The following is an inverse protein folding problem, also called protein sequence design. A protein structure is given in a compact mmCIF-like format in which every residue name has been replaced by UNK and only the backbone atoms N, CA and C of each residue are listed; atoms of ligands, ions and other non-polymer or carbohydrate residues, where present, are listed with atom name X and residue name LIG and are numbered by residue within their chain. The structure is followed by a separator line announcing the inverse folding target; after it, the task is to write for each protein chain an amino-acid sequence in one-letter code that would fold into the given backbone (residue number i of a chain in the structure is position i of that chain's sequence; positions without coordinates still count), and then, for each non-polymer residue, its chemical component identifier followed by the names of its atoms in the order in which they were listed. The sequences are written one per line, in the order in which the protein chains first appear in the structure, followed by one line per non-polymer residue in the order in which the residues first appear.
data_IF_227370499944
#
_entry.id   IF_227370499944
#
_cell.length_a   1.000
_cell.length_b   1.000
_cell.length_c   1.000
_cell.angle_alpha   90.00
_cell.angle_beta   90.00
_cell.angle_gamma   90.00
#
_symmetry.space_group_name_H-M   'P 1'
#
loop_
_entity.id
_entity.type
_entity.pdbx_description
1 polymer ?
#
# COMPACT_ATOMS: atom_id res chain seq x y z
N UNK A 1 -15.35 36.84 -6.19
CA UNK A 1 -14.72 36.72 -7.10
C UNK A 1 -14.53 35.32 -6.90
N UNK A 2 -14.59 34.59 -8.38
CA UNK A 2 -14.19 32.91 -7.96
C UNK A 2 -12.71 32.92 -8.40
N UNK A 3 -12.15 32.55 -7.18
CA UNK A 3 -11.06 32.15 -7.71
C UNK A 3 -10.65 31.05 -8.64
N UNK A 4 -10.49 31.17 -10.07
CA UNK A 4 -10.05 29.81 -11.18
C UNK A 4 -8.77 29.34 -10.12
N UNK A 5 -8.98 28.21 -10.05
CA UNK A 5 -8.28 27.25 -9.64
C UNK A 5 -7.65 26.74 -10.64
N UNK A 6 -5.71 26.29 -9.97
CA UNK A 6 -5.34 26.18 -11.02
C UNK A 6 -5.30 24.82 -11.86
N UNK A 7 -5.62 24.66 -12.69
CA UNK A 7 -5.95 23.18 -13.59
C UNK A 7 -5.28 22.22 -13.16
N UNK A 8 -3.93 22.40 -12.69
CA UNK A 8 -2.91 21.03 -12.02
C UNK A 8 -3.84 20.51 -10.46
N UNK A 9 -4.23 21.68 -10.41
CA UNK A 9 -4.58 21.60 -8.41
C UNK A 9 -5.82 20.35 -8.32
N UNK A 10 -6.90 21.40 -9.61
CA UNK A 10 -7.86 20.45 -9.42
C UNK A 10 -7.77 19.00 -10.20
N UNK A 11 -6.55 18.59 -11.21
CA UNK A 11 -6.53 17.48 -11.81
C UNK A 11 -6.13 16.72 -10.40
N UNK A 12 -5.08 17.20 -9.57
CA UNK A 12 -4.77 16.21 -8.19
C UNK A 12 -5.84 15.75 -7.48
N UNK A 13 -6.38 16.86 -7.40
CA UNK A 13 -7.55 16.47 -6.54
C UNK A 13 -8.86 15.28 -7.00
N UNK A 14 -8.57 15.41 -8.18
CA UNK A 14 -9.49 14.32 -8.94
C UNK A 14 -9.57 13.05 -8.49
N UNK A 15 -8.04 12.99 -9.18
CA UNK A 15 -6.73 11.75 -9.15
C UNK A 15 -6.76 11.01 -7.73
N UNK A 16 -6.66 11.62 -6.83
CA UNK A 16 -6.72 11.71 -5.09
C UNK A 16 -8.26 11.18 -4.87
N UNK A 17 -9.53 11.57 -5.23
CA UNK A 17 -10.63 11.59 -4.68
C UNK A 17 -10.99 9.70 -5.38
N UNK A 18 -10.40 9.59 -6.95
CA UNK A 18 -10.98 8.39 -7.55
C UNK A 18 -10.12 7.47 -6.66
N UNK A 19 -8.67 7.48 -6.07
CA UNK A 19 -7.79 6.48 -5.85
C UNK A 19 -8.58 6.30 -4.20
N UNK A 20 -8.91 6.99 -3.25
CA UNK A 20 -10.23 6.60 -2.38
C UNK A 20 -11.67 5.95 -2.75
N UNK A 21 -11.66 6.42 -4.26
CA UNK A 21 -13.14 5.44 -4.50
C UNK A 21 -13.12 4.35 -4.55
N UNK A 22 -12.18 4.21 -5.56
CA UNK A 22 -11.33 2.84 -5.94
C UNK A 22 -11.13 1.63 -4.70
N UNK A 23 -10.59 2.68 -3.68
CA UNK A 23 -10.53 1.74 -2.76
C UNK A 23 -11.53 1.51 -1.87
N UNK A 24 -12.26 2.45 -1.69
CA UNK A 24 -14.15 2.25 -0.93
C UNK A 24 -15.00 0.94 -1.74
N UNK A 25 -14.40 0.72 -3.24
CA UNK A 25 -14.84 -0.57 -3.65
C UNK A 25 -14.71 -1.65 -3.74
N UNK A 26 -13.90 -1.41 -2.76
CA UNK A 26 -12.34 -2.81 -2.68
C UNK A 26 -11.78 -3.16 -3.47
N UNK A 27 -11.21 -2.82 -4.45
CA UNK A 27 -10.28 -2.93 -5.46
C UNK A 27 -8.93 -2.44 -4.51
N UNK A 28 -8.50 -2.90 -3.76
CA UNK A 28 -7.18 -2.22 -2.92
C UNK A 28 -6.44 -2.36 -4.24
N UNK A 29 -5.76 -2.78 -4.76
CA UNK A 29 -4.50 -2.92 -6.32
C UNK A 29 -4.59 -2.23 -6.50
N UNK A 30 -5.49 -2.04 -7.27
CA UNK A 30 -6.05 -0.30 -8.35
C UNK A 30 -5.49 0.81 -7.54
N UNK A 31 -6.09 0.92 -6.56
CA UNK A 31 -6.23 1.89 -5.61
C UNK A 31 -4.71 2.56 -4.87
N UNK A 32 -3.56 1.46 -4.75
CA UNK A 32 -2.58 1.41 -4.11
C UNK A 32 -1.96 2.13 -5.32
N UNK A 33 -1.82 1.22 -6.73
CA UNK A 33 -1.25 1.54 -7.93
C UNK A 33 -1.28 3.38 -7.95
N UNK A 34 -2.70 3.72 -8.04
CA UNK A 34 -3.17 4.76 -7.96
C UNK A 34 -2.37 5.65 -6.89
N UNK A 35 -2.46 5.65 -6.00
CA UNK A 35 -1.73 6.17 -4.52
C UNK A 35 -0.32 6.44 -5.16
N UNK A 36 0.35 5.11 -4.91
CA UNK A 36 2.00 5.29 -5.49
C UNK A 36 2.46 6.13 -6.52
N UNK A 37 1.35 6.28 -7.76
CA UNK A 37 1.71 6.65 -8.93
C UNK A 37 1.43 8.16 -8.49
N UNK A 38 0.40 8.62 -7.68
CA UNK A 38 0.43 9.86 -7.05
C UNK A 38 1.79 10.45 -6.51
N UNK A 39 2.50 9.50 -5.74
CA UNK A 39 2.99 9.74 -4.76
C UNK A 39 4.65 10.18 -5.38
N UNK A 40 4.68 9.74 -6.89
CA UNK A 40 5.75 9.91 -7.65
C UNK A 40 5.56 11.18 -8.22
N UNK A 41 4.40 12.14 -8.37
CA UNK A 41 4.34 13.27 -8.69
C UNK A 41 4.79 14.40 -7.78
N UNK A 42 6.00 15.30 -7.71
CA UNK A 42 7.22 16.30 -6.80
C UNK A 42 6.03 17.34 -6.90
N UNK A 43 4.96 18.02 -7.32
CA UNK A 43 4.22 19.07 -7.49
C UNK A 43 2.92 18.60 -6.30
N UNK A 44 2.73 17.60 -6.27
CA UNK A 44 1.44 17.02 -5.24
C UNK A 44 1.33 17.76 -3.83
N UNK A 45 0.88 18.30 -3.53
CA UNK A 45 0.48 19.22 -2.36
C UNK A 45 0.26 17.98 -0.99
N UNK A 46 0.86 18.50 -0.01
CA UNK A 46 1.09 17.94 1.13
C UNK A 46 0.00 17.06 1.79
N UNK A 47 -1.09 17.80 1.82
CA UNK A 47 -2.70 16.77 2.27
C UNK A 47 -2.76 15.68 1.42
N UNK A 48 -2.81 16.02 0.16
CA UNK A 48 -3.16 14.90 -0.76
C UNK A 48 -2.26 13.54 -0.87
N UNK A 49 -0.73 13.91 -0.35
CA UNK A 49 0.70 13.08 -0.15
C UNK A 49 0.24 12.51 1.31
N UNK A 50 -0.30 12.90 2.47
CA UNK A 50 -0.91 11.94 3.70
C UNK A 50 -2.12 11.62 3.29
N UNK A 51 -2.83 12.12 2.75
CA UNK A 51 -3.93 11.06 2.34
C UNK A 51 -3.34 9.80 1.59
N UNK A 52 -2.55 9.77 0.61
CA UNK A 52 -2.19 8.48 -0.31
C UNK A 52 -1.39 7.77 0.88
N UNK A 53 -0.65 8.11 1.68
CA UNK A 53 -0.11 7.56 2.98
C UNK A 53 -1.06 7.23 3.68
N UNK A 54 -1.92 7.52 4.08
CA UNK A 54 -3.02 7.01 4.57
C UNK A 54 -3.54 5.53 4.00
N UNK A 55 -3.26 6.07 3.06
CA UNK A 55 -4.78 4.73 2.08
C UNK A 55 -3.58 3.43 1.43
N UNK A 56 -2.25 3.88 1.13
CA UNK A 56 -1.35 2.82 1.45
C UNK A 56 -0.93 2.26 2.77
N UNK A 57 -1.60 2.53 3.73
CA UNK A 57 -1.10 1.92 5.57
C UNK A 57 -2.29 1.13 5.63
N UNK A 58 -2.88 0.75 5.03
CA UNK A 58 -4.47 -0.12 4.46
C UNK A 58 -3.96 -1.55 4.23
N UNK A 59 -3.12 -1.42 3.22
CA UNK A 59 -2.91 -2.58 2.29
C UNK A 59 -1.54 -3.07 1.77
N UNK A 60 -0.52 -2.12 1.94
CA UNK A 60 0.57 -2.10 1.53
C UNK A 60 1.82 -2.94 2.42
N UNK A 61 2.94 -3.74 2.11
CA UNK A 61 3.89 -4.00 3.00
C UNK A 61 4.41 -3.45 3.98
N UNK A 62 4.20 -1.74 3.53
CA UNK A 62 5.42 -1.04 4.56
C UNK A 62 3.79 -0.29 5.06
N UNK A 63 3.29 -0.78 5.41
CA UNK A 63 1.82 0.13 6.15
C UNK A 63 2.04 0.53 7.05
N UNK A 64 2.95 0.48 8.30
CA UNK A 64 3.44 1.00 9.41
C UNK A 64 4.65 2.43 9.10
N UNK A 65 5.51 2.54 7.99
CA UNK A 65 5.57 3.25 7.70
C UNK A 65 5.14 4.14 7.02
N UNK A 66 3.87 3.85 5.94
CA UNK A 66 2.88 4.59 5.51
C UNK A 66 2.39 5.44 6.51
N UNK A 67 1.90 4.95 7.21
CA UNK A 67 0.93 5.28 8.35
C UNK A 67 1.77 6.62 9.01
N UNK A 68 3.20 6.52 9.52
CA UNK A 68 4.10 7.36 10.31
C UNK A 68 4.03 8.56 9.52
N UNK A 69 4.17 8.23 8.21
CA UNK A 69 4.51 9.33 6.90
C UNK A 69 3.30 10.13 7.19
N UNK A 70 1.51 9.68 6.98
CA UNK A 70 1.02 10.30 7.05
C UNK A 70 0.91 10.98 8.40
N UNK A 71 0.97 10.79 9.45
CA UNK A 71 0.99 10.98 10.86
C UNK A 71 1.70 12.09 10.71
N UNK A 72 2.90 12.36 10.07
CA UNK A 72 4.18 13.49 10.00
C UNK A 72 3.63 14.59 9.15
N UNK A 73 3.35 14.23 8.16
CA UNK A 73 2.40 15.12 7.02
C UNK A 73 1.35 15.82 7.72
N UNK A 74 0.04 15.21 8.10
CA UNK A 74 -0.75 16.12 9.16
C UNK A 74 -0.43 16.84 9.68
N UNK A 75 0.25 16.47 10.83
CA UNK A 75 1.24 17.26 11.80
C UNK A 75 2.10 18.60 11.42
N UNK A 76 2.53 18.57 10.42
CA UNK A 76 3.38 19.51 9.65
C UNK A 76 2.24 20.80 9.24
N UNK A 77 0.82 20.39 8.51
CA UNK A 77 -0.07 20.93 8.32
C UNK A 77 -0.95 21.53 9.12
N UNK A 78 -0.81 20.87 10.61
CA UNK A 78 -1.69 21.24 11.43
C UNK A 78 -1.62 22.43 12.18
N UNK A 79 0.35 22.61 12.10
CA UNK A 79 1.20 23.86 12.80
C UNK A 79 0.94 24.97 12.03
N UNK A 80 0.53 24.95 10.77
CA UNK A 80 0.30 26.49 9.76
C UNK A 80 -0.82 27.01 10.87
N UNK A 81 0.12 28.65 10.63
CA UNK A 81 -0.84 29.32 11.25
C UNK A 81 -1.87 29.91 10.17
N UNK A 82 -1.85 30.30 8.80
CA UNK A 82 -2.88 30.56 8.12
C UNK A 82 -3.56 29.42 7.53
N UNK A 83 -4.02 28.51 8.60
CA UNK A 83 -5.70 27.83 8.26
C UNK A 83 -6.42 28.33 8.86
N UNK A 84 -7.34 28.37 8.42
CA UNK A 84 -8.90 28.88 8.99
C UNK A 84 -9.50 27.86 10.31
N UNK A 85 -10.34 27.97 11.03
CA UNK A 85 -10.41 27.63 12.07
C UNK A 85 -11.56 25.99 11.34
N UNK A 86 -12.24 25.61 10.24
CA UNK A 86 -13.00 25.21 9.63
C UNK A 86 -11.83 23.77 9.26
N UNK A 87 -10.67 24.34 8.30
CA UNK A 87 -9.56 23.31 7.50
C UNK A 87 -8.50 22.97 8.66
N UNK A 88 -8.62 23.80 9.91
CA UNK A 88 -7.99 23.16 11.09
C UNK A 88 -8.83 21.75 11.64
N UNK A 89 -9.85 22.26 11.92
CA UNK A 89 -11.06 21.30 12.39
C UNK A 89 -10.86 19.66 11.67
N UNK A 90 -10.86 20.04 10.04
CA UNK A 90 -10.70 19.21 9.13
C UNK A 90 -9.30 18.12 9.19
N UNK A 91 -8.22 19.11 9.18
CA UNK A 91 -6.77 18.57 9.44
C UNK A 91 -6.66 17.44 10.47
N UNK A 92 -7.75 18.52 11.81
CA UNK A 92 -7.26 17.73 12.83
C UNK A 92 -8.20 16.38 13.13
N UNK A 93 -9.14 15.74 12.26
CA UNK A 93 -9.99 14.85 11.98
C UNK A 93 -8.88 14.02 11.37
N UNK A 94 -8.50 13.94 10.36
CA UNK A 94 -7.47 13.73 9.67
C UNK A 94 -6.18 13.01 10.69
N UNK A 95 -5.28 13.94 11.15
CA UNK A 95 -4.88 13.40 12.16
C UNK A 95 -4.80 12.35 12.91
N UNK A 96 -6.27 12.67 13.53
CA UNK A 96 -6.55 12.00 14.57
C UNK A 96 -6.86 10.59 14.00
N UNK A 97 -7.42 10.26 12.60
CA UNK A 97 -7.63 9.03 11.80
C UNK A 97 -6.31 8.45 11.69
N UNK A 98 -5.21 9.36 11.38
CA UNK A 98 -3.67 8.47 10.76
C UNK A 98 -3.13 8.15 11.98
N UNK A 99 -3.40 8.87 13.38
CA UNK A 99 -2.76 8.38 14.73
C UNK A 99 -3.82 6.85 15.04
N UNK A 100 -5.09 6.52 14.39
CA UNK A 100 -5.67 5.79 14.69
C UNK A 100 -4.86 3.94 13.65
N UNK A 101 -4.69 4.53 12.74
CA UNK A 101 -4.21 3.63 11.55
C UNK A 101 -2.89 3.06 12.07
N UNK A 102 -1.90 4.23 12.45
CA UNK A 102 -0.70 3.97 13.13
C UNK A 102 -0.37 3.02 14.48
N UNK A 103 -1.25 3.52 15.11
CA UNK A 103 -1.37 2.50 16.41
C UNK A 103 -2.12 0.82 15.65
N UNK A 104 -3.05 0.95 15.03
CA UNK A 104 -3.61 -0.53 14.73
C UNK A 104 -1.97 -0.82 13.93
N UNK A 105 -1.37 -0.25 12.69
CA UNK A 105 -0.46 -1.14 12.35
C UNK A 105 0.61 -1.36 13.18
N UNK A 106 0.84 -0.89 14.31
CA UNK A 106 1.77 -0.95 15.04
C UNK A 106 1.56 -2.39 16.08
N UNK A 107 0.33 -2.59 16.06
CA UNK A 107 -0.30 -3.74 16.75
C UNK A 107 -0.15 -4.70 16.32
N UNK A 108 -0.65 -4.57 14.67
CA UNK A 108 -0.24 -5.92 13.97
C UNK A 108 0.70 -6.17 13.32
N UNK A 109 1.87 -5.47 13.72
CA UNK A 109 3.12 -5.77 13.43
C UNK A 109 3.85 -5.98 14.49
N UNK A 110 3.24 -5.79 15.93
CA UNK A 110 3.55 -6.72 17.01
C UNK A 110 3.20 -8.01 17.46
N UNK A 111 1.83 -8.25 16.69
CA UNK A 111 1.05 -9.62 16.74
C UNK A 111 2.00 -10.71 15.90
N UNK A 112 2.42 -10.20 14.33
CA UNK A 112 3.23 -10.85 13.42
C UNK A 112 4.49 -11.09 13.86
N UNK A 113 5.35 -9.92 14.69
CA UNK A 113 6.74 -10.92 15.10
C UNK A 113 6.87 -11.84 16.34
N UNK A 114 5.43 -11.72 17.04
CA UNK A 114 5.28 -12.67 17.65
C UNK A 114 4.77 -14.09 17.40
N UNK A 115 3.83 -14.06 16.81
CA UNK A 115 3.82 -15.03 15.36
C UNK A 115 4.87 -15.80 15.07
N UNK A 116 6.08 -15.04 14.53
CA UNK A 116 7.31 -15.54 13.93
C UNK A 116 8.31 -15.76 14.93
N UNK A 117 8.30 -15.24 15.99
CA UNK A 117 9.04 -15.55 16.93
C UNK A 117 8.41 -16.85 17.73
N UNK A 118 7.15 -17.41 17.73
CA UNK A 118 6.92 -18.52 18.53
C UNK A 118 7.28 -19.47 17.30
N UNK A 119 7.35 -19.39 16.20
CA UNK A 119 7.63 -20.62 14.99
C UNK A 119 8.69 -20.87 15.11
N UNK A 120 9.92 -19.42 15.19
CA UNK A 120 11.37 -19.77 15.47
C UNK A 120 11.75 -20.59 16.84
N UNK A 121 10.59 -20.24 18.14
CA UNK A 121 10.95 -20.81 19.24
C UNK A 121 10.73 -22.26 19.46
N UNK A 122 10.06 -22.76 18.17
CA UNK A 122 9.13 -24.02 18.38
C UNK A 122 10.89 -24.89 17.36
N UNK A 123 11.62 -24.24 17.28
CA UNK A 123 13.11 -24.82 16.44
C UNK A 123 12.86 -24.79 14.69
N UNK A 124 11.93 -24.39 14.26
CA UNK A 124 11.72 -23.81 12.97
C UNK A 124 12.73 -22.45 12.75
N UNK A 125 13.44 -23.07 11.33
CA UNK A 125 14.52 -22.10 11.22
C UNK A 125 13.96 -20.80 10.41
N UNK A 126 14.32 -19.63 10.30
CA UNK A 126 13.72 -18.66 8.85
C UNK A 126 13.70 -19.17 7.86
N UNK A 127 14.52 -19.74 7.16
CA UNK A 127 14.64 -20.59 5.71
C UNK A 127 13.01 -21.12 5.65
N UNK A 128 13.60 -22.14 6.70
CA UNK A 128 12.22 -23.24 6.35
C UNK A 128 10.39 -22.30 6.64
N UNK A 129 10.92 -21.10 7.85
CA UNK A 129 9.39 -20.67 7.43
C UNK A 129 8.74 -19.72 6.34
N UNK A 130 10.07 -19.18 5.67
CA UNK A 130 10.29 -18.48 4.13
C UNK A 130 9.34 -19.80 3.43
N UNK A 131 10.19 -20.87 3.10
CA UNK A 131 9.98 -21.93 2.53
C UNK A 131 7.99 -22.01 2.51
N UNK A 132 7.84 -22.12 3.69
CA UNK A 132 6.25 -22.84 4.21
C UNK A 132 5.37 -21.48 3.57
N UNK A 133 5.84 -20.29 3.92
CA UNK A 133 4.89 -19.16 3.16
C UNK A 133 4.39 -19.13 1.60
N UNK A 134 5.85 -19.61 0.88
CA UNK A 134 6.43 -19.80 -0.63
C UNK A 134 4.73 -20.97 -1.08
N UNK A 135 5.17 -22.07 -0.16
CA UNK A 135 4.30 -23.07 -1.00
C UNK A 135 3.35 -22.60 -0.59
N UNK A 136 2.97 -22.07 0.81
CA UNK A 136 1.48 -21.84 1.05
C UNK A 136 0.75 -21.13 -0.11
N UNK A 137 1.53 -19.86 -0.47
CA UNK A 137 1.13 -19.10 -1.66
C UNK A 137 1.03 -19.62 -2.70
N UNK A 138 1.70 -20.56 -3.65
CA UNK A 138 1.75 -21.58 -4.27
C UNK A 138 0.47 -22.40 -4.39
N UNK A 139 0.27 -23.30 -3.52
CA UNK A 139 -1.14 -23.74 -3.24
C UNK A 139 -2.12 -23.25 -3.09
N UNK A 140 -2.66 -21.72 -2.79
CA UNK A 140 -3.93 -21.32 -2.82
C UNK A 140 -3.76 -20.38 -4.54
N UNK A 141 -2.92 -20.52 -5.26
CA UNK A 141 -2.83 -20.28 -6.53
C UNK A 141 -3.13 -21.48 -7.63
N UNK A 142 -2.73 -22.32 -6.66
CA UNK A 142 -3.36 -24.01 -7.76
C UNK A 142 -4.90 -23.62 -7.46
N UNK A 143 -5.35 -23.59 -6.03
CA UNK A 143 -6.99 -23.77 -5.59
C UNK A 143 -7.72 -22.59 -6.44
N UNK A 144 -7.19 -21.82 -6.21
CA UNK A 144 -7.88 -20.31 -7.25
C UNK A 144 -8.05 -20.72 -8.62
N UNK A 145 -6.82 -21.14 -8.93
CA UNK A 145 -6.58 -21.72 -11.05
C UNK A 145 -7.73 -22.88 -11.21
N UNK A 146 -7.80 -24.16 -10.18
CA UNK A 146 -8.77 -25.07 -9.86
C UNK A 146 -10.11 -24.53 -10.32
N UNK A 147 -10.51 -23.52 -9.35
CA UNK A 147 -11.47 -23.50 -8.77
C UNK A 147 -12.32 -22.11 -9.98
N UNK A 148 -12.01 -21.89 -10.66
CA UNK A 148 -11.81 -20.54 -11.93
C UNK A 148 -11.90 -21.54 -13.06
N UNK A 149 -11.26 -23.13 -13.76
CA UNK A 149 -11.33 -23.85 -14.59
C UNK A 149 -12.69 -24.36 -15.08
N UNK A 150 -13.56 -24.68 -13.70
CA UNK A 150 -15.08 -25.48 -13.95
C UNK A 150 -15.82 -24.53 -14.39
N UNK A 151 -16.01 -23.77 -15.11
CA UNK A 151 -17.15 -22.74 -15.76
C UNK A 151 -16.81 -22.57 -17.20
N UNK A 152 -16.62 -24.09 -17.34
CA UNK A 152 -16.92 -24.73 -19.21
C UNK A 152 -17.56 -25.64 -19.02
N UNK A 153 -19.24 -25.21 -19.37
CA UNK A 153 -20.19 -26.17 -19.85
C UNK A 153 -21.68 -25.39 -20.07
N UNK A 154 -21.91 -25.70 -21.42
CA UNK A 154 -23.42 -25.35 -21.55
C UNK A 154 -24.09 -23.91 -22.09
N UNK A 155 -23.62 -23.56 -23.09
CA UNK A 155 -24.24 -22.11 -23.65
C UNK A 155 -24.18 -22.73 -25.19
N UNK A 156 -24.55 -23.59 -25.70
CA UNK A 156 -24.87 -24.50 -26.74
C UNK A 156 -24.96 -23.09 -27.74
N UNK A 157 -24.18 -23.33 -29.12
CA UNK A 157 -24.42 -23.00 -30.70
C UNK A 157 -25.47 -21.76 -30.59
N UNK A 158 -24.59 -21.14 -31.47
CA UNK A 158 -25.46 -20.57 -32.71
C UNK A 158 -24.61 -19.49 -33.50
N UNK A 159 -24.12 -20.44 -34.46
CA UNK A 159 -23.59 -20.22 -35.63
C UNK A 159 -24.15 -19.17 -36.25
N UNK A 160 -23.33 -17.78 -36.61
CA UNK A 160 -23.37 -17.07 -37.94
C UNK A 160 -21.97 -17.16 -38.28
N UNK A 161 -22.12 -17.10 -39.28
CA UNK A 161 -21.03 -17.06 -40.96
C UNK A 161 -21.06 -16.01 -40.89
N UNK A 162 -20.13 -15.36 -41.41
CA UNK A 162 -19.40 -13.69 -42.03
C UNK A 162 -18.27 -14.26 -43.24
N UNK A 163 -18.29 -13.93 -43.93
CA UNK A 163 -17.64 -14.22 -45.68
C UNK A 163 -16.05 -13.15 -45.63
N UNK A 164 -15.37 -14.68 -46.14
CA UNK A 164 -14.35 -14.46 -46.58
C UNK A 164 -13.81 -13.36 -47.56
N UNK A 165 -12.88 -12.77 -47.71
CA UNK A 165 -12.64 -11.38 -48.20
C UNK A 165 -10.80 -11.38 -48.54
N UNK A 166 -10.28 -12.24 -49.77
CA UNK A 166 -9.28 -12.29 -50.55
C UNK A 166 -8.57 -10.89 -50.59
N UNK A 167 -7.33 -11.06 -50.24
CA UNK A 167 -6.05 -10.83 -51.17
C UNK A 167 -5.38 -9.35 -50.78
N UNK A 168 -4.19 -8.77 -50.60
CA UNK A 168 -3.23 -7.78 -51.10
C UNK A 168 -2.07 -8.62 -50.72
N UNK A 169 -1.61 -8.46 -52.15
CA UNK A 169 0.25 -9.02 -52.40
C UNK A 169 1.14 -7.52 -52.14
N UNK A 170 1.88 -7.97 -51.69
CA UNK A 170 3.30 -6.59 -52.01
C UNK A 170 4.30 -6.34 -50.91
N UNK A 171 5.57 -6.05 -51.16
CA UNK A 171 6.71 -5.83 -50.65
C UNK A 171 6.89 -6.08 -49.71
N UNK A 172 8.70 -7.06 -49.73
CA UNK A 172 10.10 -6.55 -49.58
C UNK A 172 10.02 -4.96 -48.72
N UNK A 173 10.75 -4.97 -47.47
CA UNK A 173 12.28 -4.60 -47.54
C UNK A 173 12.41 -4.85 -46.06
N UNK A 174 13.68 -5.16 -46.48
CA UNK A 174 14.73 -5.47 -45.33
C UNK A 174 15.43 -4.48 -44.22
N UNK A 175 14.91 -4.42 -43.09
CA UNK A 175 15.77 -3.42 -42.16
C UNK A 175 16.23 -4.43 -41.21
N UNK A 176 17.72 -4.50 -41.42
CA UNK A 176 18.78 -4.33 -40.40
C UNK A 176 18.68 -3.87 -38.88
N UNK A 177 18.90 -5.32 -37.75
CA UNK A 177 20.38 -5.04 -37.37
C UNK A 177 19.99 -3.40 -36.40
N UNK A 178 19.80 -3.89 -35.22
CA UNK A 178 20.57 -3.43 -33.96
C UNK A 178 20.83 -4.09 -33.09
N UNK A 179 22.69 -4.50 -33.11
CA UNK A 179 23.34 -4.55 -32.21
C UNK A 179 23.49 -4.31 -30.88
N UNK A 180 22.40 -4.81 -30.19
CA UNK A 180 22.16 -4.72 -28.17
C UNK A 180 24.00 -4.83 -27.83
N UNK A 181 24.06 -3.57 -27.53
CA UNK A 181 25.74 -3.13 -26.56
C UNK A 181 25.02 -3.55 -25.40
N UNK A 182 25.34 -4.59 -24.83
CA UNK A 182 25.63 -4.83 -23.44
C UNK A 182 26.76 -4.14 -22.52
N UNK A 183 26.31 -2.85 -21.96
CA UNK A 183 26.75 -2.07 -20.86
C UNK A 183 26.97 -2.56 -19.60
N UNK A 184 28.23 -3.06 -19.97
CA UNK A 184 28.90 -3.52 -18.76
C UNK A 184 28.89 -3.05 -17.07
N UNK A 185 28.00 -3.27 -16.54
CA UNK A 185 27.65 -2.58 -14.95
C UNK A 185 29.01 -2.44 -13.79
N UNK A 186 29.39 -1.48 -14.20
CA UNK A 186 31.32 -1.97 -13.29
C UNK A 186 30.21 -1.44 -11.76
N UNK A 187 30.40 -2.97 -10.69
CA UNK A 187 31.01 -3.09 -10.09
C UNK A 187 31.44 -2.21 -9.25
N UNK A 188 31.24 -1.12 -8.40
CA UNK A 188 31.08 -0.06 -7.31
C UNK A 188 31.55 -1.28 -5.80
N UNK A 189 32.84 -1.58 -5.83
CA UNK A 189 32.86 -2.52 -4.24
C UNK A 189 32.53 -1.26 -3.05
N UNK A 190 32.02 -1.92 -2.48
CA UNK A 190 31.61 -1.50 -0.84
C UNK A 190 32.95 -1.17 0.40
N UNK A 191 33.27 0.00 0.17
CA UNK A 191 34.48 0.09 1.53
C UNK A 191 33.97 -0.64 2.61
N UNK A 192 34.58 -1.18 3.90
CA UNK A 192 33.92 -1.50 4.70
C UNK A 192 34.41 -0.22 5.77
N UNK A 193 33.34 -0.05 6.45
CA UNK A 193 33.26 0.94 7.67
C UNK A 193 33.35 0.22 8.73
N UNK A 194 34.59 0.24 9.03
CA UNK A 194 35.13 -0.13 10.24
C UNK A 194 33.81 0.10 11.73
N UNK A 195 32.67 -0.23 12.36
CA UNK A 195 31.78 0.52 12.84
C UNK A 195 32.21 -0.49 14.32
N UNK A 196 32.82 0.67 15.27
CA UNK A 196 33.23 0.08 15.91
C UNK A 196 32.42 -0.46 17.02
N UNK A 197 31.92 -1.56 17.77
CA UNK A 197 31.07 -2.26 18.48
C UNK A 197 31.59 -1.76 20.09
N UNK A 198 30.59 -0.77 20.08
CA UNK A 198 30.44 -0.37 21.60
C UNK A 198 29.07 -1.27 22.34
N UNK A 199 29.73 -2.29 23.00
CA UNK A 199 29.09 -3.11 23.54
C UNK A 199 28.63 -2.69 24.82
N UNK A 200 27.43 -1.81 24.58
CA UNK A 200 26.46 -1.39 26.15
C UNK A 200 26.27 -3.01 26.82
N UNK A 201 26.49 -3.50 27.46
CA UNK A 201 26.07 -4.77 28.68
C UNK A 201 24.76 -4.26 29.24
N UNK A 202 23.86 -3.75 28.82
CA UNK A 202 22.47 -3.90 29.52
C UNK A 202 22.23 -5.24 30.68
N UNK A 203 22.66 -4.67 32.37
CA UNK A 203 22.02 -5.93 33.36
C UNK A 203 20.89 -5.23 33.60
N UNK A 204 19.95 -6.00 32.61
CA UNK A 204 18.68 -6.70 32.70
C UNK A 204 18.53 -7.34 34.06
N UNK A 205 18.11 -6.50 35.01
CA UNK A 205 17.42 -7.14 36.58
C UNK A 205 16.20 -8.28 36.62
N UNK A 206 16.47 -9.72 36.45
CA UNK A 206 15.49 -10.06 35.88
C UNK A 206 14.00 -10.43 37.16
N UNK A 207 13.73 -9.12 37.89
CA UNK A 207 13.13 -8.66 38.76
C UNK A 207 12.46 -8.07 38.87
N UNK A 208 11.95 -7.48 37.74
CA UNK A 208 10.99 -5.95 37.62
C UNK A 208 9.18 -6.75 36.84
N UNK A 209 8.77 -6.71 37.40
CA UNK A 209 7.45 -7.50 37.54
C UNK A 209 6.66 -6.40 36.55
N UNK A 210 6.19 -7.05 34.79
CA UNK A 210 6.04 -7.24 33.62
C UNK A 210 4.59 -6.49 34.37
N UNK A 211 4.65 -4.63 33.57
CA UNK A 211 2.92 -4.05 34.08
C UNK A 211 2.10 -4.90 32.94
N UNK A 212 1.03 -5.08 34.17
CA UNK A 212 -0.37 -5.46 34.16
C UNK A 212 -0.81 -4.50 33.11
N UNK A 213 -1.28 -5.47 32.01
CA UNK A 213 -1.55 -5.50 30.44
C UNK A 213 -3.02 -4.63 30.68
N UNK A 214 -3.51 -3.71 30.86
CA UNK A 214 -5.04 -3.83 31.12
C UNK A 214 -5.63 -3.95 29.75
N UNK A 215 -6.48 -4.92 29.98
CA UNK A 215 -7.75 -5.58 29.20
C UNK A 215 -8.51 -4.28 29.00
N UNK A 216 -8.18 -3.60 27.96
CA UNK A 216 -9.59 -3.11 27.17
C UNK A 216 -10.44 -3.32 26.76
N UNK A 217 -11.30 -3.43 27.14
CA UNK A 217 -12.78 -4.24 26.70
C UNK A 217 -13.06 -2.89 25.41
N UNK A 218 -12.82 -3.23 24.12
CA UNK A 218 -13.30 -2.13 23.17
C UNK A 218 -14.81 -2.60 22.90
N UNK A 219 -15.48 -1.66 24.06
CA UNK A 219 -17.27 -1.50 23.23
C UNK A 219 -17.10 -1.23 21.85
N UNK A 220 -18.02 -2.29 21.58
CA UNK A 220 -18.82 -1.99 20.12
C UNK A 220 -19.64 -1.03 20.05
N UNK A 221 -19.50 0.29 19.79
CA UNK A 221 -20.52 1.60 19.65
C UNK A 221 -19.94 1.45 17.93
N UNK A 222 -20.72 0.63 16.92
CA UNK A 222 -21.06 0.84 15.39
C UNK A 222 -21.78 2.15 15.18
N UNK A 223 -22.20 2.86 15.23
CA UNK A 223 -23.02 3.99 14.86
C UNK A 223 -22.86 5.22 13.83
N UNK A 224 -23.74 4.85 12.55
CA UNK A 224 -24.11 6.48 12.08
C UNK A 224 -23.04 7.36 11.26
N UNK A 225 -22.70 6.34 9.63
CA UNK A 225 -22.20 7.30 8.92
C UNK A 225 -22.85 7.09 7.61
N UNK A 226 -24.29 6.73 7.55
CA UNK A 226 -25.46 7.07 6.62
C UNK A 226 -25.87 8.36 6.75
N UNK A 227 -25.87 9.58 6.99
CA UNK A 227 -26.42 10.64 6.56
C UNK A 227 -25.86 12.28 5.63
N UNK A 228 -25.09 11.97 5.15
CA UNK A 228 -24.51 12.92 4.18
C UNK A 228 -24.97 13.01 2.90
N UNK A 229 -26.59 13.50 2.62
CA UNK A 229 -26.53 14.32 0.80
C UNK A 229 -28.37 14.27 0.67
N UNK A 230 -28.29 15.74 0.86
CA UNK A 230 -29.27 16.74 0.57
C UNK A 230 -29.08 18.00 0.68
N UNK A 231 -28.45 18.88 0.50
CA UNK A 231 -28.68 20.09 0.46
C UNK A 231 -28.06 20.64 -1.14
#
# INVERSE_FOLDING_TARGET
MSEELCPLSTMFEIRYNEAWKVWRQGDNDAAETMASDLLQEPRLGRFHQAGMHMLLSTASHYYVEHALEGVRLFTEISARQDLTDAERAGITRNLNAANRLLDKARLDQTRIDYEIQKILDNGMTMDELHQAQINEMHQRFEVEEEASGLVEEDTGSRSQSVPDSQDVPGMTDESQRTRSQRTESQRTEPQRIDSQNTVMTMDLDDNDPLPDIVRYNFGNDEKDFDKIDKI
#
